data_IF_410717826927
#
_entry.id   IF_410717826927
#
_cell.length_a   1.000
_cell.length_b   1.000
_cell.length_c   1.000
_cell.angle_alpha   90.00
_cell.angle_beta   90.00
_cell.angle_gamma   90.00
#
_symmetry.space_group_name_H-M   'P 1'
#
loop_
_entity.id
_entity.type
_entity.pdbx_description
1 polymer ?
#
# COMPACT_ATOMS: atom_id res chain seq x y z
N UNK A 1 11.20 -17.01 -11.36
CA UNK A 1 11.12 -15.62 -11.62
C UNK A 1 10.57 -14.74 -10.45
N UNK A 2 11.13 -13.82 -10.25
CA UNK A 2 10.67 -12.74 -9.23
C UNK A 2 9.65 -11.60 -10.31
N UNK A 3 8.85 -11.99 -9.87
CA UNK A 3 7.66 -11.14 -10.72
C UNK A 3 8.17 -9.19 -10.09
N UNK A 4 8.74 -8.76 -10.65
CA UNK A 4 9.31 -7.29 -10.34
C UNK A 4 7.85 -6.50 -9.67
N UNK A 5 7.32 -5.82 -8.84
CA UNK A 5 6.29 -5.18 -8.71
C UNK A 5 6.20 -4.02 -9.28
N UNK A 6 5.17 -3.82 -10.41
CA UNK A 6 5.51 -2.64 -11.10
C UNK A 6 4.52 -1.46 -10.38
N UNK A 7 4.86 -0.22 -10.38
CA UNK A 7 3.64 0.85 -10.33
C UNK A 7 2.14 0.82 -10.53
N UNK A 8 1.57 -0.34 -11.40
CA UNK A 8 0.08 -0.71 -11.79
C UNK A 8 0.04 -1.58 -10.43
N UNK A 9 0.66 -2.22 -9.94
CA UNK A 9 0.42 -3.67 -8.84
C UNK A 9 0.44 -2.60 -7.77
N UNK A 10 1.36 -1.29 -7.82
CA UNK A 10 1.06 -1.01 -6.45
C UNK A 10 -0.23 0.14 -5.89
N UNK A 11 -0.85 0.35 -6.90
CA UNK A 11 -1.69 1.68 -7.52
C UNK A 11 -2.70 0.70 -7.05
N UNK A 12 -3.47 -0.60 -7.49
CA UNK A 12 -3.88 -1.49 -7.25
C UNK A 12 -4.00 -2.30 -5.75
N UNK A 13 -2.64 -2.56 -4.65
CA UNK A 13 -2.45 -2.08 -3.67
C UNK A 13 -3.16 -1.47 -2.97
N UNK A 14 -2.66 -0.09 -3.23
CA UNK A 14 -3.03 0.97 -2.18
C UNK A 14 -4.84 0.95 -2.66
N UNK A 15 -5.57 1.01 -3.73
CA UNK A 15 -6.91 1.08 -3.64
C UNK A 15 -7.44 -0.18 -2.45
N UNK A 16 -7.29 -1.10 -3.35
CA UNK A 16 -7.61 -2.20 -2.26
C UNK A 16 -7.62 -1.72 -0.94
N UNK A 17 -6.44 -1.20 -0.65
CA UNK A 17 -6.33 -0.97 1.22
C UNK A 17 -7.01 0.48 1.12
N UNK A 18 -7.38 1.23 0.65
CA UNK A 18 -8.41 2.16 1.13
C UNK A 18 -9.70 1.60 0.98
N UNK A 19 -10.18 0.63 0.07
CA UNK A 19 -11.24 -0.05 -0.15
C UNK A 19 -11.53 -0.64 1.61
N UNK A 20 -10.86 -1.03 2.31
CA UNK A 20 -11.04 -2.01 3.66
C UNK A 20 -10.41 -2.90 3.61
N UNK A 21 -10.08 -3.80 2.44
CA UNK A 21 -9.36 -5.40 2.29
C UNK A 21 -8.24 -5.21 3.18
N UNK A 22 -8.37 -6.83 3.88
CA UNK A 22 -7.57 -7.41 4.56
C UNK A 22 -6.25 -7.92 3.73
N UNK A 23 -5.33 -7.41 3.44
CA UNK A 23 -3.97 -7.94 3.45
C UNK A 23 -4.01 -9.34 2.75
N UNK A 24 -4.64 -10.10 3.25
CA UNK A 24 -4.38 -11.74 2.83
C UNK A 24 -5.87 -11.82 1.77
N UNK A 25 -6.71 -11.34 1.56
CA UNK A 25 -7.12 -11.13 0.79
C UNK A 25 -6.64 -10.19 -0.96
N UNK A 26 -5.84 -8.95 -0.63
CA UNK A 26 -5.12 -8.40 -1.21
C UNK A 26 -3.87 -9.35 -1.99
N UNK A 27 -3.31 -10.34 -1.00
CA UNK A 27 -2.25 -10.86 -1.76
C UNK A 27 -2.88 -11.99 -2.45
N UNK A 28 -4.15 -13.04 -2.06
CA UNK A 28 -4.69 -13.61 -2.94
C UNK A 28 -4.69 -12.85 -4.73
N UNK A 29 -5.63 -11.91 -4.27
CA UNK A 29 -6.35 -11.38 -5.43
C UNK A 29 -5.46 -11.04 -6.71
N UNK A 30 -3.98 -10.63 -6.09
CA UNK A 30 -3.04 -9.83 -7.12
C UNK A 30 -1.68 -10.92 -7.22
N UNK A 31 -1.72 -11.85 -6.25
CA UNK A 31 -0.95 -13.10 -6.65
C UNK A 31 0.43 -12.59 -5.61
N UNK A 32 0.35 -11.69 -5.06
CA UNK A 32 1.94 -11.48 -4.43
C UNK A 32 1.44 -12.21 -3.18
N UNK A 33 3.36 -12.42 -2.37
CA UNK A 33 3.17 -13.18 -1.30
C UNK A 33 2.36 -11.74 0.06
N UNK A 34 2.01 -11.81 0.69
CA UNK A 34 1.57 -11.18 2.38
C UNK A 34 2.40 -9.75 2.58
N UNK A 35 4.08 -11.10 2.87
CA UNK A 35 5.26 -9.79 3.15
C UNK A 35 4.92 -8.84 2.61
N UNK A 36 4.82 -8.42 0.69
CA UNK A 36 5.46 -7.51 0.24
C UNK A 36 3.89 -6.64 -0.01
N UNK A 37 2.89 -7.31 0.28
CA UNK A 37 1.55 -6.37 0.69
C UNK A 37 1.68 -5.59 1.41
N UNK A 38 2.42 -6.35 2.76
CA UNK A 38 2.56 -5.50 4.31
C UNK A 38 3.43 -4.46 3.91
N UNK A 39 4.88 -4.46 3.33
CA UNK A 39 5.57 -3.74 2.41
C UNK A 39 4.85 -2.45 2.07
N UNK A 40 4.09 -2.36 1.60
CA UNK A 40 3.39 -1.56 0.39
C UNK A 40 2.71 -0.82 1.12
N UNK A 41 1.64 -1.24 2.41
CA UNK A 41 0.56 -0.86 3.17
C UNK A 41 1.51 -0.13 4.28
N UNK A 42 2.63 -0.87 4.34
CA UNK A 42 3.82 0.10 5.90
C UNK A 42 3.68 1.47 5.13
N UNK A 43 4.95 1.42 3.66
CA UNK A 43 5.26 2.64 3.17
C UNK A 43 3.90 3.74 2.65
N UNK A 44 3.02 3.01 2.28
CA UNK A 44 1.77 4.10 1.84
C UNK A 44 1.25 4.81 3.35
N UNK A 45 0.75 3.90 4.27
CA UNK A 45 0.67 4.66 5.53
C UNK A 45 1.59 5.59 6.51
N UNK A 46 2.47 5.68 6.18
CA UNK A 46 4.08 6.50 6.27
C UNK A 46 3.87 7.58 5.01
N UNK A 47 3.70 7.29 4.36
CA UNK A 47 3.80 8.50 2.92
C UNK A 47 2.40 9.56 3.20
N UNK A 48 1.16 8.51 3.41
CA UNK A 48 -0.34 9.31 4.13
C UNK A 48 0.01 10.01 5.03
N UNK A 49 0.86 9.54 6.43
CA UNK A 49 1.31 9.87 7.93
C UNK A 49 1.65 11.10 7.40
N UNK A 50 3.25 11.31 6.49
CA UNK A 50 4.03 12.34 6.41
C UNK A 50 3.33 13.12 5.61
N UNK A 51 2.27 13.07 4.94
CA UNK A 51 1.42 14.35 3.81
C UNK A 51 0.34 14.65 4.60
N UNK A 52 0.40 13.95 5.81
CA UNK A 52 -0.49 14.68 6.70
C UNK A 52 -0.18 15.64 7.66
N UNK A 53 1.21 15.03 8.01
CA UNK A 53 1.97 15.97 8.80
C UNK A 53 3.01 17.70 8.01
N UNK A 54 2.91 17.19 6.72
CA UNK A 54 2.85 18.44 6.21
C UNK A 54 2.01 19.41 6.07
N UNK A 55 1.08 19.05 6.56
CA UNK A 55 -0.36 20.06 5.75
C UNK A 55 -1.03 20.55 6.99
N UNK A 56 -0.65 20.64 8.37
CA UNK A 56 -0.26 21.39 9.27
C UNK A 56 0.95 22.43 9.87
N UNK A 57 0.57 23.86 9.05
CA UNK A 57 1.29 25.07 9.58
C UNK A 57 1.06 25.00 10.63
N UNK A 58 2.24 25.04 11.41
CA UNK A 58 1.80 25.52 13.16
C UNK A 58 1.73 26.78 12.68
N UNK A 59 1.14 27.92 13.70
CA UNK A 59 0.96 29.28 13.58
C UNK A 59 2.35 29.62 14.44
#
# INVERSE_FOLDING_TARGET
MARHLNDIDKALICDDIESGLSLNQISIKIGFVRRTVQRIAENFRNNVLITRKQGSGCP
#
